data_IF_680867354700
#
_entry.id   IF_680867354700
#
_cell.length_a   1.000
_cell.length_b   1.000
_cell.length_c   1.000
_cell.angle_alpha   90.00
_cell.angle_beta   90.00
_cell.angle_gamma   90.00
#
_symmetry.space_group_name_H-M   'P 1'
#
loop_
_entity.id
_entity.type
_entity.pdbx_description
1 polymer ?
#
# COMPACT_ATOMS: atom_id res chain seq x y z
N UNK A 1 -9.70 10.59 11.06
CA UNK A 1 -8.30 9.61 11.77
C UNK A 1 -9.34 8.52 11.29
N UNK A 2 -8.56 7.37 10.42
CA UNK A 2 -9.23 6.16 10.51
C UNK A 2 -8.86 5.66 11.40
N UNK A 3 -9.60 5.31 11.88
CA UNK A 3 -9.81 4.42 13.55
C UNK A 3 -10.35 2.36 12.38
N UNK A 4 -9.68 1.53 12.85
CA UNK A 4 -9.81 0.01 12.52
C UNK A 4 -9.34 -0.62 13.80
N UNK A 5 -9.87 -2.12 13.94
CA UNK A 5 -9.39 -2.61 14.81
C UNK A 5 -8.86 -3.81 13.74
N UNK A 6 -8.55 -4.22 12.58
CA UNK A 6 -8.10 -5.16 11.91
C UNK A 6 -6.84 -6.11 12.42
N UNK A 7 -5.59 -5.48 12.82
CA UNK A 7 -4.80 -5.80 13.36
C UNK A 7 -4.64 -6.71 14.91
N UNK A 8 -5.37 -5.75 15.42
CA UNK A 8 -5.86 -6.65 16.97
C UNK A 8 -7.05 -7.81 17.05
N UNK A 9 -7.79 -7.80 15.68
CA UNK A 9 -9.11 -8.82 14.99
C UNK A 9 -7.70 -9.98 14.69
N UNK A 10 -7.04 -9.89 14.13
CA UNK A 10 -6.55 -10.90 13.25
C UNK A 10 -5.10 -11.67 13.88
N UNK A 11 -4.70 -10.88 15.19
CA UNK A 11 -3.03 -10.82 15.58
C UNK A 11 -3.03 -10.97 17.16
N UNK A 12 -4.25 -10.55 18.12
CA UNK A 12 -3.55 -9.78 19.19
C UNK A 12 -3.32 -11.18 19.79
N UNK A 13 -3.56 -12.49 19.81
CA UNK A 13 -3.31 -13.21 20.96
C UNK A 13 -2.02 -13.89 20.28
N UNK A 14 -1.47 -13.48 19.31
CA UNK A 14 -0.11 -14.24 18.37
C UNK A 14 0.79 -13.19 18.68
N UNK A 15 0.37 -12.18 18.48
CA UNK A 15 1.23 -10.86 18.12
C UNK A 15 0.90 -9.87 18.65
N UNK A 16 0.18 -9.48 19.77
CA UNK A 16 -0.19 -8.10 20.45
C UNK A 16 0.40 -7.10 20.12
N UNK A 17 2.02 -7.12 20.28
CA UNK A 17 2.72 -5.89 19.70
C UNK A 17 1.92 -5.18 18.14
N UNK A 18 1.99 -6.14 17.53
CA UNK A 18 2.02 -5.95 15.85
C UNK A 18 0.60 -5.41 15.85
N UNK A 19 -0.27 -5.93 16.27
CA UNK A 19 -1.92 -5.88 16.00
C UNK A 19 -1.60 -4.19 16.92
N UNK A 20 -0.92 -3.91 17.99
CA UNK A 20 -1.45 -2.41 18.60
C UNK A 20 -0.76 -1.39 17.24
N UNK A 21 0.44 -1.93 17.11
CA UNK A 21 1.47 -1.07 15.59
C UNK A 21 0.86 -0.48 14.52
N UNK A 22 -0.34 -2.07 14.15
CA UNK A 22 -1.34 -1.66 12.62
C UNK A 22 -2.25 -0.79 13.36
N UNK A 23 -3.04 -0.96 14.46
CA UNK A 23 -3.89 -0.22 14.29
C UNK A 23 -4.12 1.26 14.79
N UNK A 24 -2.94 1.74 15.70
CA UNK A 24 -2.67 2.72 16.44
C UNK A 24 -1.59 3.31 15.65
N UNK A 25 -0.52 3.02 15.15
CA UNK A 25 0.60 3.68 14.57
C UNK A 25 0.06 3.86 12.79
N UNK A 26 -0.01 2.68 12.24
CA UNK A 26 0.13 2.49 10.67
C UNK A 26 -1.07 3.28 10.46
N UNK A 27 -2.77 2.80 11.07
CA UNK A 27 -4.06 3.34 10.32
C UNK A 27 -3.63 4.49 11.13
N UNK A 28 -4.00 4.29 12.69
CA UNK A 28 -4.28 5.56 14.03
C UNK A 28 -3.89 7.09 13.02
N UNK A 29 -2.02 6.85 12.80
CA UNK A 29 -1.30 8.19 12.62
C UNK A 29 -1.00 8.29 11.39
N UNK A 30 -0.26 6.79 10.66
CA UNK A 30 0.14 7.41 9.23
C UNK A 30 -0.44 7.59 8.22
N UNK A 31 -1.02 6.90 8.17
CA UNK A 31 -2.65 7.00 7.35
C UNK A 31 -3.79 8.17 7.21
N UNK A 32 -3.83 8.16 8.44
CA UNK A 32 -4.72 9.78 9.28
C UNK A 32 -3.96 10.76 8.88
N UNK A 33 -2.79 10.84 8.32
CA UNK A 33 -2.09 12.23 8.17
C UNK A 33 -2.45 12.32 6.41
N UNK A 34 -3.20 12.98 6.53
CA UNK A 34 -3.60 13.47 5.73
C UNK A 34 -3.55 14.70 4.83
N UNK A 35 -2.62 15.76 6.06
CA UNK A 35 -2.84 16.73 6.26
C UNK A 35 -0.97 17.11 5.11
N UNK A 36 -0.27 16.01 5.54
CA UNK A 36 0.96 15.58 4.63
C UNK A 36 0.70 15.06 3.42
N UNK A 37 -0.39 13.89 2.88
CA UNK A 37 0.04 13.38 2.10
C UNK A 37 -1.37 12.77 1.76
N UNK A 38 -2.48 12.92 0.85
CA UNK A 38 -3.60 12.32 0.90
C UNK A 38 -3.86 11.00 1.10
N UNK A 39 -4.91 10.27 1.36
CA UNK A 39 -5.21 8.91 0.92
C UNK A 39 -5.09 8.44 -0.70
N UNK A 40 -5.35 9.07 -1.28
CA UNK A 40 -5.41 8.98 -3.03
C UNK A 40 -3.88 8.61 -3.41
N UNK A 41 -3.25 9.66 -2.85
CA UNK A 41 -1.75 9.39 -2.99
C UNK A 41 -0.72 8.30 -2.49
N UNK A 42 -1.64 8.34 -1.37
CA UNK A 42 -0.53 7.46 -0.39
C UNK A 42 -0.75 6.08 -1.07
N UNK A 43 -2.18 5.48 -1.53
CA UNK A 43 -2.67 4.20 -2.54
C UNK A 43 -2.19 4.35 -3.89
N UNK A 44 -1.62 5.32 -4.18
CA UNK A 44 -0.59 5.52 -5.69
C UNK A 44 1.07 4.87 -5.12
N UNK A 45 1.47 5.39 -4.41
CA UNK A 45 2.55 5.33 -3.94
C UNK A 45 2.51 3.67 -2.98
N UNK A 46 1.98 3.27 -2.28
CA UNK A 46 2.16 1.85 -2.09
C UNK A 46 1.44 0.81 -3.04
N UNK A 47 0.54 1.13 -4.37
CA UNK A 47 0.61 -0.03 -5.29
C UNK A 47 2.06 0.00 -6.18
N UNK A 48 2.69 1.31 -6.53
CA UNK A 48 3.59 1.52 -7.14
C UNK A 48 4.59 0.59 -6.79
N UNK A 49 4.55 0.59 -5.19
CA UNK A 49 5.50 -0.11 -4.36
C UNK A 49 5.57 -1.40 -4.49
N UNK A 50 4.56 -2.51 -4.49
CA UNK A 50 3.46 -3.51 -4.51
C UNK A 50 4.15 -4.30 -6.10
N UNK A 51 4.35 -2.90 -7.18
CA UNK A 51 4.31 -3.42 -8.63
C UNK A 51 5.85 -3.31 -8.97
N UNK A 52 6.59 -2.25 -8.17
CA UNK A 52 8.12 -2.47 -8.22
C UNK A 52 8.56 -3.34 -7.68
N UNK A 53 8.31 -4.02 -6.58
CA UNK A 53 8.85 -5.38 -5.92
C UNK A 53 8.38 -6.53 -6.42
N UNK A 54 7.75 -6.97 -7.46
CA UNK A 54 7.63 -7.82 -7.94
C UNK A 54 6.24 -8.46 -7.12
N UNK A 55 5.36 -7.94 -6.21
CA UNK A 55 4.15 -8.64 -5.80
C UNK A 55 3.02 -8.09 -6.43
N UNK A 56 2.61 -9.54 -6.36
CA UNK A 56 1.20 -9.46 -7.57
C UNK A 56 0.06 -9.98 -6.82
N UNK A 57 0.25 -10.54 -5.60
CA UNK A 57 -0.33 -11.01 -5.20
C UNK A 57 -2.01 -10.82 -4.26
N UNK A 58 -2.65 -11.18 -3.74
CA UNK A 58 -3.78 -10.56 -2.46
C UNK A 58 -3.93 -9.64 -2.19
N UNK A 59 -2.42 -8.86 -1.61
CA UNK A 59 -1.90 -7.76 -0.90
C UNK A 59 -2.54 -6.58 -2.19
N UNK A 60 -1.94 -7.01 -3.27
CA UNK A 60 -1.85 -5.94 -4.45
C UNK A 60 -3.47 -6.02 -5.30
N UNK A 61 -4.26 -7.20 -4.98
CA UNK A 61 -5.59 -6.80 -5.23
C UNK A 61 -6.16 -5.48 -4.00
N UNK A 62 -6.34 -6.21 -2.39
CA UNK A 62 -6.28 -5.33 -1.69
C UNK A 62 -6.47 -3.81 -1.75
N UNK A 63 -4.94 -3.62 -2.32
CA UNK A 63 -4.32 -2.39 -2.43
C UNK A 63 -5.15 -1.30 -4.05
N UNK A 64 -5.78 -2.47 -4.39
CA UNK A 64 -6.15 -1.68 -5.89
C UNK A 64 -7.62 -1.36 -5.20
N UNK A 65 -8.26 -2.34 -4.58
CA UNK A 65 -9.71 -1.76 -4.48
C UNK A 65 -9.66 -1.02 -3.09
N UNK A 66 -9.08 -0.91 -2.48
CA UNK A 66 -8.78 0.58 -1.63
C UNK A 66 -8.14 1.96 -2.26
N UNK A 67 -7.31 1.77 -2.91
CA UNK A 67 -7.29 2.69 -4.07
C UNK A 67 -8.34 3.70 -4.91
N UNK A 68 -9.31 2.57 -5.87
CA UNK A 68 -10.43 3.03 -5.67
C UNK A 68 -11.20 3.67 -4.67
N UNK A 69 -11.44 3.24 -3.75
CA UNK A 69 -12.39 3.84 -2.85
C UNK A 69 -11.65 5.43 -2.28
N UNK A 70 -10.88 5.56 -2.01
CA UNK A 70 -9.43 6.21 -2.06
C UNK A 70 -9.83 7.68 -3.03
N UNK A 71 -10.14 7.73 -4.23
CA UNK A 71 -10.49 8.61 -5.14
C UNK A 71 -10.04 8.12 -6.34
N UNK A 72 -8.92 7.39 -6.28
CA UNK A 72 -7.57 6.70 -7.37
C UNK A 72 -9.05 5.93 -8.64
N UNK A 73 -8.94 6.95 -9.61
CA UNK A 73 -9.96 7.07 -10.85
C UNK A 73 -9.27 6.27 -11.67
N UNK A 74 -9.89 5.71 -12.86
CA UNK A 74 -8.93 5.41 -13.86
C UNK A 74 -7.22 6.02 -14.39
N UNK A 75 -6.17 5.07 -13.66
CA UNK A 75 -4.95 5.90 -13.34
C UNK A 75 -4.46 5.92 -15.01
N UNK A 76 -4.31 7.44 -15.08
CA UNK A 76 -3.74 7.63 -16.82
C UNK A 76 -2.74 6.92 -17.05
N UNK A 77 -3.12 6.60 -18.43
CA UNK A 77 -1.90 5.65 -19.57
C UNK A 77 -0.69 6.26 -18.47
N UNK A 78 -0.32 7.70 -18.61
CA UNK A 78 1.48 7.73 -17.80
C UNK A 78 1.85 7.07 -16.72
N UNK A 79 0.93 6.74 -15.99
CA UNK A 79 1.44 5.88 -14.61
C UNK A 79 2.21 4.40 -15.64
N UNK A 80 1.36 3.59 -16.14
CA UNK A 80 1.34 2.00 -15.92
C UNK A 80 3.02 2.43 -17.37
N UNK A 81 3.23 3.05 -17.92
CA UNK A 81 5.01 3.30 -18.45
C UNK A 81 5.52 3.25 -16.90
N UNK A 82 5.78 4.01 -15.99
CA UNK A 82 6.38 4.35 -15.43
C UNK A 82 6.16 2.92 -13.94
N UNK A 83 4.85 2.42 -13.64
CA UNK A 83 5.10 0.88 -12.59
C UNK A 83 5.68 0.04 -13.81
N UNK A 84 6.06 -0.38 -15.26
CA UNK A 84 6.98 -1.32 -15.63
C UNK A 84 8.25 -0.90 -15.65
N UNK A 85 8.38 0.62 -15.68
CA UNK A 85 10.19 0.78 -15.44
C UNK A 85 10.49 0.64 -14.63
N UNK A 86 9.38 1.21 -13.42
CA UNK A 86 10.03 0.58 -11.79
C UNK A 86 10.09 -0.69 -11.40
N UNK A 87 8.84 -1.71 -12.42
CA UNK A 87 9.31 -3.33 -11.85
C UNK A 87 10.23 -3.48 -12.80
N UNK A 88 10.93 -3.56 -14.07
CA UNK A 88 11.92 -3.51 -14.37
C UNK A 88 13.48 -3.58 -14.15
N UNK A 89 13.42 -2.10 -13.50
CA UNK A 89 14.35 -1.63 -12.73
C UNK A 89 15.00 -1.81 -11.45
N UNK A 90 13.87 -2.81 -10.65
CA UNK A 90 14.35 -3.44 -9.85
C UNK A 90 14.32 -4.88 -9.54
N UNK A 91 14.68 -5.48 -11.00
CA UNK A 91 15.09 -6.50 -11.89
C UNK A 91 16.35 -6.76 -11.34
N UNK A 92 17.24 -7.21 -10.15
CA UNK A 92 18.62 -7.57 -10.51
C UNK A 92 19.11 -7.94 -11.71
N UNK A 93 19.71 -7.07 -12.87
CA UNK A 93 20.47 -7.69 -13.86
C UNK A 93 21.45 -8.83 -13.31
N UNK A 94 21.09 -10.18 -13.61
CA UNK A 94 21.52 -11.09 -13.26
C UNK A 94 22.13 -11.20 -14.86
N UNK A 95 23.31 -10.17 -15.16
CA UNK A 95 24.11 -10.85 -16.59
C UNK A 95 24.53 -12.76 -16.26
N UNK A 96 24.88 -13.07 -17.08
CA UNK A 96 25.68 -14.64 -17.32
C UNK A 96 26.58 -14.46 -17.01
#
# INVERSE_FOLDING_TARGET
>A
MIKQTAGRDAFNDFAPKFAELNDDVLFGEIWSREDKLSLKLRSVVTISTLIGKGIVDSSLKYHLESARKNGVTRIPCPVIPWMSQLALSSIPWSTP
#
